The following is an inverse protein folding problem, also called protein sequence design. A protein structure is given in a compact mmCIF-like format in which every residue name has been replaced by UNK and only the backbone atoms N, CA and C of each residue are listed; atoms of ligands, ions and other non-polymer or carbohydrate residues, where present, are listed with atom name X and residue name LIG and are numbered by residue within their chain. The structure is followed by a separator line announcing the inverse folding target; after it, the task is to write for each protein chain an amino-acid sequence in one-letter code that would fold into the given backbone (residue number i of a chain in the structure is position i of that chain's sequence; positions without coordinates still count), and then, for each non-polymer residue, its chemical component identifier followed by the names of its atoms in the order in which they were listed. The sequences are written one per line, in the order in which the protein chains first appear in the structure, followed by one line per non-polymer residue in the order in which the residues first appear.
data_IF_389801812555
#
_entry.id   IF_389801812555
#
_cell.length_a   1.000
_cell.length_b   1.000
_cell.length_c   1.000
_cell.angle_alpha   90.00
_cell.angle_beta   90.00
_cell.angle_gamma   90.00
#
_symmetry.space_group_name_H-M   'P 1'
#
loop_
_entity.id
_entity.type
_entity.pdbx_description
1 polymer ?
#
# COMPACT_ATOMS: atom_id res chain seq x y z
N UNK A 1 19.65 -18.17 7.89
CA UNK A 1 18.94 -17.63 7.40
C UNK A 1 19.00 -15.94 7.40
N UNK A 2 18.57 -14.80 6.84
CA UNK A 2 17.71 -13.95 7.78
C UNK A 2 16.75 -14.00 8.02
N UNK A 3 16.24 -13.21 9.20
CA UNK A 3 14.99 -13.70 10.24
C UNK A 3 14.17 -13.42 9.37
N UNK A 4 12.96 -14.13 9.55
CA UNK A 4 11.81 -13.83 8.51
C UNK A 4 11.15 -12.45 8.83
N UNK A 5 11.16 -11.50 8.15
CA UNK A 5 10.40 -10.19 8.09
C UNK A 5 9.20 -9.89 7.12
N UNK A 6 8.22 -9.08 7.77
CA UNK A 6 7.32 -8.43 6.71
C UNK A 6 7.38 -6.82 6.59
N UNK A 7 7.34 -6.72 5.87
CA UNK A 7 7.79 -4.83 5.27
C UNK A 7 6.41 -4.21 4.86
N UNK A 8 5.53 -3.75 5.61
CA UNK A 8 4.15 -2.79 5.47
C UNK A 8 4.72 -1.47 5.18
N UNK A 9 4.46 -0.86 3.75
CA UNK A 9 4.52 0.30 3.16
C UNK A 9 3.41 0.94 3.61
N UNK A 10 3.15 2.64 4.09
CA UNK A 10 2.00 3.17 4.38
C UNK A 10 1.94 2.96 5.81
N UNK A 11 2.77 2.74 6.60
CA UNK A 11 2.61 2.22 8.03
C UNK A 11 2.50 3.70 9.06
N UNK A 12 2.53 4.79 8.45
CA UNK A 12 2.13 6.28 8.88
C UNK A 12 0.51 6.22 8.58
N UNK A 13 -0.09 5.58 7.44
CA UNK A 13 -1.74 5.66 7.66
C UNK A 13 -2.55 4.57 8.66
N UNK A 14 -4.06 4.89 8.78
CA UNK A 14 -4.83 4.09 9.04
C UNK A 14 -4.67 2.57 9.08
N UNK A 15 -4.60 1.79 8.11
CA UNK A 15 -4.33 0.22 7.77
C UNK A 15 -3.00 -0.43 8.41
N UNK A 16 -2.14 0.54 7.83
CA UNK A 16 -0.56 -0.06 7.30
C UNK A 16 -0.14 0.26 8.92
N UNK A 17 -0.54 1.44 9.46
CA UNK A 17 -0.03 1.47 11.22
C UNK A 17 -0.78 0.39 12.04
N UNK A 18 -2.36 0.04 12.34
CA UNK A 18 -2.51 -0.86 12.50
C UNK A 18 -2.26 -1.82 12.64
N UNK A 19 -1.56 -2.06 11.67
CA UNK A 19 -1.20 -3.51 11.25
C UNK A 19 0.25 -3.95 11.33
N UNK A 20 0.84 -2.63 11.21
CA UNK A 20 2.48 -2.84 12.05
C UNK A 20 2.44 -3.30 13.43
N UNK A 21 1.29 -2.08 13.92
CA UNK A 21 0.97 -2.63 15.76
C UNK A 21 0.64 -3.87 16.03
N UNK A 22 -0.23 -4.13 15.39
CA UNK A 22 -0.56 -5.74 15.08
C UNK A 22 -0.08 -6.04 15.55
N UNK A 23 1.05 -6.63 14.46
CA UNK A 23 1.68 -7.78 14.18
C UNK A 23 3.13 -8.09 15.27
N UNK A 24 3.35 -6.46 15.13
CA UNK A 24 4.72 -6.39 15.98
C UNK A 24 4.77 -7.13 17.92
N UNK A 25 2.94 -6.71 18.46
CA UNK A 25 2.13 -7.22 19.29
C UNK A 25 2.37 -8.44 19.61
N UNK A 26 2.06 -8.99 18.51
CA UNK A 26 2.14 -10.78 17.73
C UNK A 26 3.90 -11.43 18.22
N UNK A 27 4.64 -10.46 18.40
CA UNK A 27 6.04 -10.94 17.95
C UNK A 27 6.77 -11.08 16.51
N UNK A 28 6.01 -10.35 15.63
CA UNK A 28 6.09 -10.37 14.28
C UNK A 28 7.63 -9.89 14.28
N UNK A 29 8.47 -9.53 13.26
CA UNK A 29 9.65 -8.84 12.95
C UNK A 29 9.12 -8.07 11.48
N UNK A 30 8.73 -6.61 12.06
CA UNK A 30 7.97 -5.51 11.07
C UNK A 30 9.06 -4.90 10.78
N UNK A 31 9.03 -4.37 9.65
CA UNK A 31 9.59 -3.41 9.13
C UNK A 31 8.64 -2.35 8.14
N UNK A 32 8.11 -1.52 9.51
CA UNK A 32 6.87 -0.50 8.97
C UNK A 32 7.54 1.04 8.37
N UNK A 33 6.96 1.12 7.11
CA UNK A 33 7.74 2.27 6.33
C UNK A 33 6.35 3.20 6.05
N UNK A 34 7.30 4.66 5.54
CA UNK A 34 6.42 5.52 5.69
C UNK A 34 7.16 6.69 4.50
N UNK A 35 6.79 7.86 4.12
CA UNK A 35 6.95 8.56 3.17
C UNK A 35 7.40 9.94 4.33
N UNK A 36 6.47 10.18 5.30
CA UNK A 36 6.32 11.02 6.19
C UNK A 36 7.28 10.49 7.52
N UNK A 37 7.93 9.87 7.91
CA UNK A 37 8.71 9.93 9.39
C UNK A 37 8.34 10.66 10.95
N UNK A 38 8.15 11.92 10.69
CA UNK A 38 7.90 13.10 11.27
C UNK A 38 7.04 13.07 12.13
N UNK A 39 5.73 11.82 11.89
CA UNK A 39 5.02 12.09 12.50
C UNK A 39 4.76 11.23 13.71
N UNK A 40 3.86 11.65 15.06
CA UNK A 40 4.09 11.14 16.37
C UNK A 40 3.86 9.55 15.89
N UNK A 41 2.92 9.37 15.63
CA UNK A 41 2.60 7.66 14.60
C UNK A 41 3.70 6.84 14.39
N UNK A 42 4.62 8.18 13.22
CA UNK A 42 5.38 7.50 13.00
C UNK A 42 6.81 7.63 13.90
N UNK A 43 6.71 8.12 14.66
CA UNK A 43 8.19 7.71 15.52
C UNK A 43 7.87 7.03 16.42
N UNK A 44 6.46 6.71 17.43
CA UNK A 44 5.82 6.15 17.91
C UNK A 44 6.66 4.20 17.53
N UNK A 45 6.03 4.12 15.73
CA UNK A 45 6.23 3.29 14.88
C UNK A 45 7.75 2.62 14.84
N UNK A 46 8.59 3.83 14.74
CA UNK A 46 9.79 3.54 14.49
C UNK A 46 9.95 3.37 13.06
N UNK A 47 8.81 4.09 12.61
CA UNK A 47 9.13 3.84 11.02
C UNK A 47 10.35 4.29 9.77
N UNK A 48 10.74 3.48 9.45
CA UNK A 48 11.95 4.00 8.39
C UNK A 48 11.35 5.00 7.13
N UNK A 49 12.03 5.71 6.48
CA UNK A 49 11.55 6.15 5.25
C UNK A 49 11.60 5.52 4.23
N UNK A 50 10.80 5.58 3.62
CA UNK A 50 10.83 4.88 1.85
C UNK A 50 9.71 5.73 1.63
N UNK A 51 10.21 6.48 0.06
CA UNK A 51 9.31 6.99 -1.01
C UNK A 51 8.99 5.56 -1.99
N UNK A 52 8.20 4.76 -1.93
CA UNK A 52 7.97 3.67 -2.69
C UNK A 52 7.54 4.22 -4.56
N UNK A 53 7.31 5.78 -4.80
CA UNK A 53 7.28 6.47 -5.93
C UNK A 53 9.03 6.18 -6.75
N UNK A 54 9.72 6.37 -5.84
CA UNK A 54 11.21 6.73 -5.85
C UNK A 54 11.69 4.87 -6.37
N UNK A 55 12.06 4.60 -7.67
CA UNK A 55 12.31 3.55 -8.08
C UNK A 55 13.77 2.86 -7.36
N UNK A 56 14.77 4.08 -7.49
CA UNK A 56 16.14 3.47 -7.14
C UNK A 56 16.17 3.42 -5.41
N UNK A 57 15.45 3.88 -4.67
CA UNK A 57 14.82 4.07 -3.45
C UNK A 57 14.38 2.37 -2.69
N UNK A 58 13.68 2.16 -3.63
CA UNK A 58 13.08 1.01 -3.52
C UNK A 58 13.64 0.05 -3.93
N UNK A 59 14.45 -0.16 -5.09
CA UNK A 59 15.25 -0.99 -5.03
C UNK A 59 16.36 -1.08 -4.01
N UNK A 60 17.14 -0.09 -3.86
CA UNK A 60 17.71 -0.17 -2.92
C UNK A 60 17.27 -0.84 -1.27
N UNK A 61 16.04 -0.24 -1.01
CA UNK A 61 15.48 -0.94 0.10
C UNK A 61 14.95 -2.43 0.57
N UNK A 62 14.62 -3.13 -0.82
CA UNK A 62 13.96 -4.06 -1.03
C UNK A 62 15.55 -5.38 -0.89
N UNK A 63 16.52 -4.67 -1.62
CA UNK A 63 17.56 -5.40 -1.67
C UNK A 63 18.53 -5.24 -0.69
N UNK A 64 18.56 -4.34 0.03
CA UNK A 64 19.40 -4.21 1.64
C UNK A 64 18.05 -5.07 2.78
N UNK A 65 16.80 -5.61 2.45
CA UNK A 65 15.83 -5.76 3.67
C UNK A 65 15.29 -7.52 3.47
N UNK A 66 15.40 -7.67 1.76
CA UNK A 66 14.53 -9.22 1.45
C UNK A 66 13.74 -9.74 2.52
N UNK A 67 12.15 -8.70 2.43
CA UNK A 67 11.31 -9.09 3.18
C UNK A 67 10.46 -10.34 2.64
N UNK A 68 9.96 -11.20 3.28
CA UNK A 68 9.31 -12.50 3.22
C UNK A 68 7.65 -11.92 3.02
N UNK A 69 7.10 -11.32 3.24
CA UNK A 69 6.09 -11.03 3.10
C UNK A 69 5.72 -9.15 3.06
N UNK A 70 5.34 -8.68 2.06
CA UNK A 70 5.36 -7.23 1.99
C UNK A 70 3.68 -6.73 1.81
N UNK A 71 3.11 -6.04 2.71
CA UNK A 71 1.87 -5.31 3.21
C UNK A 71 1.88 -4.17 2.32
N UNK A 72 1.55 -3.73 1.09
CA UNK A 72 1.16 -2.73 0.52
C UNK A 72 0.20 -1.82 0.70
N UNK A 73 0.18 -0.85 1.44
CA UNK A 73 -0.79 0.13 1.74
C UNK A 73 -0.70 1.24 1.78
N UNK A 74 0.71 1.63 1.41
CA UNK A 74 1.41 2.83 0.46
C UNK A 74 0.16 3.71 -0.80
N UNK A 75 -0.56 4.21 -0.53
CA UNK A 75 -1.43 4.76 -1.38
C UNK A 75 -2.22 6.26 -1.38
N UNK A 76 -2.71 6.83 -2.28
CA UNK A 76 -3.68 7.69 -2.34
C UNK A 76 -5.34 6.96 -1.95
N UNK A 77 -5.62 7.09 -1.07
CA UNK A 77 -6.95 6.24 -0.82
C UNK A 77 -8.53 6.95 -1.00
N UNK A 78 -8.38 8.43 -0.90
CA UNK A 78 -9.28 9.44 -1.20
C UNK A 78 -9.37 9.41 -2.55
N UNK A 79 -10.71 9.10 -2.85
CA UNK A 79 -11.13 9.51 -4.46
C UNK A 79 -11.85 10.93 -4.95
N UNK A 80 -11.89 11.93 -3.90
CA UNK A 80 -11.56 13.22 -4.33
C UNK A 80 -9.84 14.10 -4.70
N UNK A 81 -9.11 13.52 -3.69
CA UNK A 81 -7.42 13.93 -3.41
C UNK A 81 -7.34 13.44 -5.42
N UNK A 82 -7.34 11.50 -5.90
CA UNK A 82 -6.98 11.35 -6.79
C UNK A 82 -7.64 12.33 -7.79
N UNK A 83 -8.78 12.55 -8.03
CA UNK A 83 -9.48 13.45 -8.86
C UNK A 83 -9.16 14.42 -9.15
N UNK A 84 -8.55 15.36 -7.78
CA UNK A 84 -7.94 16.48 -7.88
C UNK A 84 -6.29 16.53 -8.76
N UNK A 85 -5.60 15.52 -8.84
CA UNK A 85 -4.57 15.51 -9.04
C UNK A 85 -4.27 13.72 -9.61
N UNK A 86 -5.40 13.34 -10.95
CA UNK A 86 -4.83 12.42 -11.29
C UNK A 86 -3.51 11.79 -11.64
N UNK A 87 -2.44 12.48 -12.36
CA UNK A 87 -0.99 12.22 -11.90
C UNK A 87 -0.32 11.85 -11.20
N UNK A 88 -0.55 12.57 -10.56
CA UNK A 88 -0.27 12.06 -8.52
C UNK A 88 -0.69 10.59 -8.56
N UNK A 89 -1.74 10.45 -8.10
CA UNK A 89 -2.92 8.95 -8.19
C UNK A 89 -1.99 8.19 -9.04
N UNK A 90 -1.94 8.74 -10.29
CA UNK A 90 -1.43 7.32 -11.10
C UNK A 90 -0.26 6.77 -10.35
N UNK A 91 0.98 8.00 -10.17
CA UNK A 91 2.20 7.85 -9.69
C UNK A 91 2.23 6.71 -8.08
N UNK A 92 1.09 7.15 -7.52
CA UNK A 92 1.28 6.93 -5.99
C UNK A 92 0.39 5.43 -6.15
N UNK A 93 -0.62 5.55 -7.06
CA UNK A 93 -1.46 3.77 -6.41
C UNK A 93 -1.08 2.72 -7.98
N UNK A 94 -0.32 3.17 -8.75
CA UNK A 94 -0.28 2.47 -9.91
C UNK A 94 1.12 2.15 -9.93
N UNK A 95 2.11 3.46 -10.09
CA UNK A 95 3.63 3.40 -11.05
C UNK A 95 4.82 2.62 -9.71
N UNK A 96 4.11 2.94 -8.57
CA UNK A 96 4.49 2.53 -7.17
C UNK A 96 4.80 1.05 -6.94
N UNK A 97 3.48 0.02 -7.25
CA UNK A 97 3.45 -0.88 -7.51
C UNK A 97 3.99 -2.03 -7.91
N UNK A 98 4.36 -0.92 -8.83
CA UNK A 98 5.35 -1.45 -10.17
C UNK A 98 6.90 -1.66 -9.88
N UNK A 99 7.25 -0.56 -8.99
CA UNK A 99 8.61 -0.12 -8.71
C UNK A 99 8.99 -1.32 -7.49
N UNK A 100 8.18 -1.62 -7.11
CA UNK A 100 8.07 -2.79 -5.82
C UNK A 100 8.12 -3.86 -6.43
N UNK A 101 7.61 -4.28 -7.61
CA UNK A 101 7.92 -5.64 -8.27
C UNK A 101 8.87 -5.70 -8.99
N UNK A 102 9.45 -4.44 -9.97
CA UNK A 102 10.75 -4.47 -10.39
C UNK A 102 11.79 -4.96 -9.19
N UNK A 103 11.73 -4.17 -8.37
CA UNK A 103 12.82 -4.11 -7.08
C UNK A 103 12.30 -5.62 -6.58
N UNK A 104 11.59 -6.82 -6.45
CA UNK A 104 11.31 -7.85 -5.85
C UNK A 104 12.08 -8.80 -6.76
N UNK A 105 11.96 -8.66 -8.56
CA UNK A 105 12.66 -9.44 -9.26
C UNK A 105 13.71 -9.26 -9.89
N UNK A 106 14.33 -7.85 -9.18
CA UNK A 106 15.31 -7.61 -9.18
C UNK A 106 16.27 -8.16 -8.64
N UNK A 107 15.83 -8.65 -7.33
CA UNK A 107 16.28 -8.81 -5.80
C UNK A 107 16.77 -10.24 -6.39
N UNK A 108 15.47 -11.37 -6.36
CA UNK A 108 15.37 -12.80 -7.58
C UNK A 108 16.52 -13.49 -8.20
N UNK A 109 16.89 -12.01 -8.97
CA UNK A 109 17.77 -12.36 -10.11
C UNK A 109 19.07 -12.86 -9.43
N UNK A 110 19.29 -12.48 -8.31
CA UNK A 110 21.03 -12.57 -7.42
C UNK A 110 20.96 -13.28 -6.49
N UNK A 111 19.42 -13.32 -5.85
CA UNK A 111 18.87 -14.27 -4.82
C UNK A 111 17.49 -15.16 -5.25
N UNK A 112 17.67 -16.44 -5.87
CA UNK A 112 17.26 -17.24 -6.61
C UNK A 112 15.98 -17.33 -5.69
N UNK A 113 16.36 -18.02 -4.19
CA UNK A 113 15.67 -18.51 -3.19
C UNK A 113 14.91 -17.80 -2.61
N UNK A 114 14.68 -15.93 -3.12
CA UNK A 114 14.09 -15.12 -2.13
C UNK A 114 12.81 -15.14 -3.22
N UNK A 115 11.63 -15.52 -2.50
CA UNK A 115 10.40 -15.69 -3.08
C UNK A 115 9.06 -15.11 -1.92
N UNK A 116 9.11 -13.70 -1.76
CA UNK A 116 7.95 -12.91 -0.72
C UNK A 116 6.88 -13.38 -1.69
N UNK A 117 6.15 -13.26 -0.53
CA UNK A 117 4.50 -12.90 -0.70
C UNK A 117 3.94 -11.06 -0.71
N UNK A 118 3.13 -11.29 -1.65
CA UNK A 118 2.76 -9.43 -1.95
C UNK A 118 2.00 -9.49 -1.66
N UNK A 119 1.19 -8.46 -0.87
CA UNK A 119 -0.12 -8.23 -0.82
C UNK A 119 -0.42 -6.38 -1.39
N UNK A 120 -1.08 -6.52 -1.94
CA UNK A 120 -1.69 -4.97 -1.85
C UNK A 120 -3.12 -4.49 -1.28
N UNK A 121 -2.99 -3.48 -1.42
CA UNK A 121 -4.95 -3.11 -1.27
C UNK A 121 -5.38 -2.31 -2.13
N UNK A 122 -6.45 -3.00 -2.74
CA UNK A 122 -7.37 -2.46 -3.79
C UNK A 122 -8.50 -2.19 -2.91
N UNK A 123 -9.55 -2.21 -4.06
CA UNK A 123 -10.98 -1.33 -3.23
C UNK A 123 -11.88 -1.43 -3.88
N UNK A 124 -13.30 -1.42 -3.26
CA UNK A 124 -15.07 -1.70 -3.43
C UNK A 124 -14.93 -0.78 -4.63
N UNK A 125 -14.48 0.83 -4.57
CA UNK A 125 -14.40 1.22 -5.95
C UNK A 125 -14.10 0.95 -7.14
N UNK A 126 -13.16 -0.09 -7.34
CA UNK A 126 -12.92 -0.98 -8.19
C UNK A 126 -14.50 -1.62 -9.18
N UNK A 127 -15.37 -2.18 -8.67
CA UNK A 127 -16.71 -2.56 -9.05
C UNK A 127 -17.86 -1.48 -9.60
N UNK A 128 -17.69 -0.14 -8.91
CA UNK A 128 -18.77 1.00 -9.58
C UNK A 128 -19.76 0.68 -8.33
N UNK A 129 -20.70 0.90 -8.77
CA UNK A 129 -21.73 1.27 -7.96
C UNK A 129 -22.87 -0.54 -8.54
N UNK A 130 -23.99 -0.82 -7.57
CA UNK A 130 -24.49 -1.99 -7.57
C UNK A 130 -25.19 -2.16 -9.25
N UNK A 131 -25.43 -3.03 -9.85
CA UNK A 131 -26.53 -2.85 -10.57
C UNK A 131 -27.74 -3.12 -10.69
N UNK A 132 -28.37 -3.42 -9.03
CA UNK A 132 -29.19 -3.46 -8.91
C UNK A 132 -29.34 -3.28 -7.28
N UNK A 133 -30.26 -2.50 -6.27
CA UNK A 133 -30.38 -2.24 -5.17
C UNK A 133 -30.15 -3.60 -4.09
N UNK A 134 -29.28 -3.31 -3.36
CA UNK A 134 -28.66 -5.10 -2.57
C UNK A 134 -28.15 -6.02 -2.80
N UNK A 135 -27.74 -5.21 -4.30
CA UNK A 135 -26.32 -6.59 -4.40
C UNK A 135 -25.35 -6.86 -4.14
N UNK A 136 -25.02 -8.20 -3.71
CA UNK A 136 -24.04 -8.36 -3.15
C UNK A 136 -22.85 -8.67 -3.96
N UNK A 137 -21.58 -7.77 -4.02
CA UNK A 137 -20.67 -7.42 -4.88
C UNK A 137 -19.76 -9.04 -4.09
N UNK A 138 -19.02 -10.03 -5.22
CA UNK A 138 -18.10 -10.58 -4.72
C UNK A 138 -16.62 -10.26 -5.32
N UNK A 139 -15.84 -11.07 -5.22
CA UNK A 139 -14.76 -11.17 -6.29
C UNK A 139 -14.92 -11.06 -7.65
N UNK A 140 -16.19 -12.01 -8.05
CA UNK A 140 -16.17 -12.17 -9.77
C UNK A 140 -16.77 -11.54 -10.18
N UNK A 141 -17.39 -10.22 -9.30
CA UNK A 141 -18.30 -9.29 -9.88
C UNK A 141 -17.46 -8.41 -10.84
N UNK A 142 -18.58 -8.36 -11.87
CA UNK A 142 -17.84 -7.00 -12.74
C UNK A 142 -17.51 -5.73 -12.22
N UNK A 143 -16.15 -5.15 -12.91
CA UNK A 143 -15.30 -4.23 -12.64
C UNK A 143 -15.84 -2.81 -13.54
N UNK A 144 -16.77 -2.11 -13.07
CA UNK A 144 -17.03 -0.60 -13.59
C UNK A 144 -16.83 0.72 -12.59
N UNK A 145 -15.70 0.71 -12.54
CA UNK A 145 -15.66 1.82 -11.29
C UNK A 145 -16.08 3.12 -12.70
N UNK A 146 -16.73 4.04 -11.76
CA UNK A 146 -17.40 5.32 -11.95
C UNK A 146 -16.68 6.47 -11.48
N UNK A 147 -15.26 6.16 -10.83
CA UNK A 147 -14.23 7.75 -10.39
C UNK A 147 -12.93 7.14 -10.65
N UNK A 148 -11.74 8.00 -11.18
CA UNK A 148 -10.38 7.71 -11.03
C UNK A 148 -9.85 7.26 -10.20
N UNK A 149 -10.05 6.96 -8.88
CA UNK A 149 -9.47 6.53 -7.86
C UNK A 149 -9.83 4.95 -7.74
N UNK A 150 -11.15 4.53 -8.53
CA UNK A 150 -11.69 3.32 -8.55
C UNK A 150 -10.89 2.38 -9.84
N UNK A 151 -10.64 3.83 -10.99
CA UNK A 151 -10.03 2.98 -12.18
C UNK A 151 -8.68 2.68 -11.94
N UNK A 152 -8.13 3.59 -11.37
CA UNK A 152 -6.45 3.62 -10.67
C UNK A 152 -6.02 2.39 -10.31
N UNK A 153 -7.12 1.41 -9.12
CA UNK A 153 -6.87 0.52 -8.28
C UNK A 153 -7.42 -0.66 -9.28
N UNK A 154 -8.04 -0.33 -10.12
CA UNK A 154 -8.49 -1.59 -11.04
C UNK A 154 -7.35 -1.93 -11.98
N UNK A 155 -6.79 -0.47 -12.56
CA UNK A 155 -5.54 -0.82 -13.15
C UNK A 155 -4.25 -1.65 -12.53
N UNK A 156 -4.36 -1.32 -11.64
CA UNK A 156 -3.13 -1.21 -10.49
C UNK A 156 -3.09 -2.68 -10.08
N UNK A 157 -4.60 -3.43 -9.52
CA UNK A 157 -4.98 -4.96 -9.86
C UNK A 157 -4.12 -5.75 -10.69
N UNK A 158 -5.18 -5.58 -11.95
CA UNK A 158 -4.61 -5.84 -12.98
C UNK A 158 -3.04 -5.99 -13.58
N UNK A 159 -2.45 -5.14 -13.50
CA UNK A 159 -0.94 -4.80 -13.70
C UNK A 159 -0.30 -5.85 -12.57
N UNK A 160 -0.30 -5.62 -11.57
CA UNK A 160 0.09 -6.45 -10.25
C UNK A 160 -0.04 -7.99 -10.78
N UNK A 161 -1.17 -8.47 -10.72
CA UNK A 161 -1.39 -9.99 -10.60
C UNK A 161 -1.05 -10.49 -11.95
N UNK A 162 -0.72 -9.65 -12.97
CA UNK A 162 -0.48 -10.79 -14.43
C UNK A 162 1.03 -10.27 -14.01
N UNK A 163 1.79 -9.54 -13.37
CA UNK A 163 3.19 -9.76 -13.48
C UNK A 163 3.63 -10.56 -12.37
N UNK A 164 2.66 -10.87 -11.39
CA UNK A 164 3.03 -11.41 -10.18
C UNK A 164 2.93 -13.39 -11.32
N UNK A 165 1.63 -13.36 -11.88
CA UNK A 165 1.78 -14.49 -12.34
C UNK A 165 2.78 -14.47 -13.69
N UNK A 166 2.92 -13.55 -14.51
CA UNK A 166 4.39 -14.53 -14.99
C UNK A 166 5.29 -14.29 -14.75
N UNK A 167 5.72 -13.79 -13.11
CA UNK A 167 7.19 -14.06 -12.36
C UNK A 167 7.29 -15.18 -11.78
N UNK A 168 5.86 -15.49 -11.46
CA UNK A 168 5.56 -16.56 -10.46
C UNK A 168 5.83 -16.43 -9.06
N UNK A 169 5.02 -14.99 -8.58
CA UNK A 169 5.44 -14.29 -6.97
C UNK A 169 4.09 -14.70 -6.71
N UNK A 170 3.73 -14.96 -5.24
CA UNK A 170 2.89 -14.93 -4.77
C UNK A 170 1.92 -13.95 -4.31
N UNK A 171 1.28 -13.18 -5.48
CA UNK A 171 0.43 -12.11 -5.40
C UNK A 171 -0.96 -12.14 -5.13
N UNK A 172 -1.51 -11.40 -3.81
CA UNK A 172 -2.96 -10.98 -3.52
C UNK A 172 -3.44 -9.90 -3.24
N UNK A 173 -4.45 -9.40 -4.09
CA UNK A 173 -5.05 -7.98 -3.60
C UNK A 173 -6.67 -8.24 -3.13
N UNK A 174 -6.46 -7.50 -1.56
CA UNK A 174 -7.51 -7.34 -0.60
C UNK A 174 -8.21 -6.48 -1.55
N UNK A 175 -9.32 -6.19 -1.18
CA UNK A 175 -10.15 -5.15 -1.77
C UNK A 175 -11.21 -5.01 -0.48
N UNK A 176 -10.64 -3.48 -0.68
CA UNK A 176 -11.20 -3.10 0.46
C UNK A 176 -12.34 -2.45 0.55
N UNK A 177 -13.54 -2.57 1.61
CA UNK A 177 -14.84 -1.86 1.61
C UNK A 177 -14.72 -0.32 2.76
N UNK A 178 -15.60 0.20 2.84
CA UNK A 178 -15.68 1.24 3.97
C UNK A 178 -15.10 0.80 5.45
N UNK A 179 -13.81 1.29 5.61
CA UNK A 179 -12.90 1.08 7.14
C UNK A 179 -13.08 2.09 7.91
N UNK A 180 -13.32 2.20 8.99
CA UNK A 180 -13.82 2.78 10.36
C UNK A 180 -12.99 2.33 11.60
N UNK A 181 -12.08 3.52 11.80
CA UNK A 181 -11.93 3.09 13.05
C UNK A 181 -11.23 4.61 14.14
N UNK A 182 -10.72 4.24 15.60
CA UNK A 182 -10.19 5.78 15.78
C UNK A 182 -9.07 5.80 15.89
N UNK A 183 -8.29 6.78 14.57
CA UNK A 183 -6.98 7.14 14.61
C UNK A 183 -7.13 8.26 15.69
N UNK A 184 -5.76 7.79 16.84
CA UNK A 184 -5.22 8.89 17.21
C UNK A 184 -5.27 9.89 16.56
N UNK A 185 -5.84 11.48 16.36
CA UNK A 185 -5.02 12.25 15.75
C UNK A 185 -3.89 13.17 16.22
N UNK A 186 -2.75 13.20 14.61
CA UNK A 186 -2.12 14.14 14.94
C UNK A 186 -2.30 15.14 15.28
N UNK A 187 -1.58 15.50 16.62
CA UNK A 187 -1.65 17.09 17.16
C UNK A 187 -0.69 17.99 16.03
N UNK A 188 -1.57 18.61 15.29
CA UNK A 188 -1.35 19.63 14.23
C UNK A 188 -1.75 20.18 13.14
N UNK A 189 -2.59 20.91 13.27
CA UNK A 189 -2.84 22.27 12.62
C UNK A 189 -3.98 23.72 13.52
N UNK A 190 -2.87 23.76 14.49
CA UNK A 190 -3.76 25.15 14.67
C UNK A 190 -2.05 26.58 14.96
N UNK A 191 -1.98 26.69 13.79
CA UNK A 191 -1.32 27.95 13.73
C UNK A 191 -1.98 29.27 12.53
N UNK A 192 -3.04 29.13 12.96
CA UNK A 192 -3.32 30.73 12.19
C UNK A 192 -4.87 31.20 13.22
N UNK A 193 -4.97 32.01 13.55
CA UNK A 193 -5.83 33.18 14.76
C UNK A 193 -5.16 32.74 16.21
N UNK A 194 -4.48 34.03 16.40
CA UNK A 194 -4.90 35.89 16.15
C UNK A 194 -3.82 36.28 16.21
N UNK A 195 -3.28 37.12 15.36
CA UNK A 195 -2.42 38.51 15.53
C UNK A 195 -3.79 39.67 15.70
N UNK A 196 -3.82 39.77 16.87
CA UNK A 196 -4.58 41.47 17.50
C UNK A 196 -3.46 41.79 18.36
#
# INVERSE_FOLDING_TARGET
MPERSILITGSGGFLGGTATETLRKAGENVIGTDVNVESELAQKLKLRRLDITNREETLAFIWNNLPETILHFAGISVPKEVANNEALGQKVNVESVMNLLDAVVNARRKYPSYNPVILVAGTVEQFGDPAVEGEVLTEESARNPINHYGRQKQLMAEKFLNRCLKEGIGGYVIIEGQTAGVSQPSKKYNRFKRRH
#
